data_IF_953327702834
#
_entry.id   IF_953327702834
#
_cell.length_a   1.000
_cell.length_b   1.000
_cell.length_c   1.000
_cell.angle_alpha   90.00
_cell.angle_beta   90.00
_cell.angle_gamma   90.00
#
_symmetry.space_group_name_H-M   'P 1'
#
loop_
_entity.id
_entity.type
_entity.pdbx_description
1 polymer ?
#
# COMPACT_ATOMS: atom_id res chain seq x y z
N UNK A 1 -19.20 -14.31 -10.94
CA UNK A 1 -19.05 -14.46 -9.25
C UNK A 1 -20.33 -14.03 -9.09
N UNK A 2 -21.18 -14.54 -7.67
CA UNK A 2 -22.19 -13.45 -7.88
C UNK A 2 -22.48 -12.95 -5.86
N UNK A 3 -21.47 -13.02 -5.54
CA UNK A 3 -21.17 -12.43 -4.15
C UNK A 3 -21.40 -11.26 -4.32
N UNK A 4 -21.43 -10.15 -2.99
CA UNK A 4 -21.58 -8.75 -3.24
C UNK A 4 -19.84 -8.60 -3.08
N UNK A 5 -19.45 -7.63 -3.87
CA UNK A 5 -17.89 -7.04 -3.36
C UNK A 5 -17.88 -5.25 -2.69
N UNK A 6 -16.96 -5.77 -1.77
CA UNK A 6 -17.19 -4.03 -0.82
C UNK A 6 -15.70 -3.80 -1.56
N UNK A 7 -15.82 -2.20 -1.76
CA UNK A 7 -14.72 -1.59 -2.05
C UNK A 7 -14.31 -0.55 -0.96
N UNK A 8 -13.42 -0.38 -0.59
CA UNK A 8 -12.64 0.40 0.40
C UNK A 8 -11.86 1.48 -0.01
N UNK A 9 -11.96 2.96 -0.53
CA UNK A 9 -10.67 3.83 -0.83
C UNK A 9 -10.20 3.64 0.17
N UNK A 10 -9.28 3.12 0.41
CA UNK A 10 -8.32 3.54 1.79
C UNK A 10 -8.04 2.33 2.91
N UNK A 11 -7.15 1.90 2.62
CA UNK A 11 -6.06 1.05 3.85
C UNK A 11 -4.66 1.58 4.32
N UNK A 12 -4.82 1.15 5.75
CA UNK A 12 -3.59 1.43 6.65
C UNK A 12 -2.49 0.08 6.78
N UNK A 13 -1.47 0.20 6.36
CA UNK A 13 -0.60 -0.62 6.54
C UNK A 13 0.80 -0.57 7.55
N UNK A 14 0.28 -1.41 8.41
CA UNK A 14 1.40 -1.13 9.82
C UNK A 14 2.55 -2.26 9.99
N UNK A 15 3.64 -1.88 9.70
CA UNK A 15 5.04 -2.62 9.79
C UNK A 15 5.78 -2.40 10.51
N UNK A 16 6.49 -3.21 10.40
CA UNK A 16 8.71 -2.79 11.29
C UNK A 16 9.33 -2.35 10.30
N UNK A 17 9.53 -0.94 10.91
CA UNK A 17 10.72 -0.73 9.85
C UNK A 17 12.18 -0.35 10.62
N UNK A 18 13.41 -1.17 10.36
CA UNK A 18 14.40 -0.94 11.32
C UNK A 18 15.26 0.36 10.85
N UNK A 19 14.47 1.20 9.80
CA UNK A 19 15.17 2.44 9.43
C UNK A 19 15.12 3.37 10.22
N UNK A 20 16.07 4.36 10.35
CA UNK A 20 16.28 5.82 11.63
C UNK A 20 15.02 6.10 11.30
N UNK A 21 14.51 6.72 9.93
CA UNK A 21 13.91 7.15 9.43
C UNK A 21 12.28 7.09 10.26
N UNK A 22 12.04 5.83 10.97
CA UNK A 22 11.28 5.41 11.61
C UNK A 22 11.77 5.73 13.55
N UNK A 23 12.04 6.74 14.19
CA UNK A 23 12.35 6.74 15.44
C UNK A 23 12.03 5.61 16.41
N UNK A 24 12.49 5.86 17.34
CA UNK A 24 12.87 4.86 18.33
C UNK A 24 11.51 3.61 18.34
N UNK A 25 11.74 2.39 18.29
CA UNK A 25 10.79 1.51 18.37
C UNK A 25 10.07 0.92 16.96
N UNK A 26 10.53 1.76 16.12
CA UNK A 26 10.42 0.83 14.58
C UNK A 26 8.91 0.98 14.20
N UNK A 27 8.21 0.90 15.36
CA UNK A 27 6.81 0.91 14.05
C UNK A 27 6.61 2.17 12.84
N UNK A 28 5.87 1.54 12.30
CA UNK A 28 5.39 2.51 10.78
C UNK A 28 3.99 2.20 10.52
N UNK A 29 3.11 3.41 9.84
CA UNK A 29 2.42 3.15 9.85
C UNK A 29 2.02 4.45 8.51
N UNK A 30 1.59 3.17 7.39
CA UNK A 30 1.43 3.74 5.94
C UNK A 30 0.00 3.53 5.63
N UNK A 31 -0.42 5.13 5.25
CA UNK A 31 -1.81 4.99 4.67
C UNK A 31 -1.73 5.17 3.23
N UNK A 32 -2.50 3.63 2.35
CA UNK A 32 -2.53 3.93 1.27
C UNK A 32 -4.22 4.25 0.43
N UNK A 33 -4.38 5.03 -0.14
CA UNK A 33 -5.34 5.67 -0.54
C UNK A 33 -5.78 5.65 -1.96
N UNK A 34 -7.05 5.06 -2.41
CA UNK A 34 -7.64 5.21 -3.51
C UNK A 34 -8.47 6.58 -3.34
N UNK A 35 -8.18 7.36 -3.53
CA UNK A 35 -9.29 8.75 -3.56
C UNK A 35 -9.93 9.20 -5.20
N UNK A 36 -11.49 8.80 -5.36
CA UNK A 36 -11.81 9.06 -6.98
C UNK A 36 -11.37 10.94 -7.40
N UNK A 37 -11.77 11.34 -6.22
CA UNK A 37 -11.49 12.50 -6.59
C UNK A 37 -10.66 13.66 -5.09
N UNK A 38 -9.83 13.72 -5.26
CA UNK A 38 -9.16 14.35 -4.16
C UNK A 38 -8.51 15.85 -4.38
N UNK A 39 -9.58 16.40 -3.91
CA UNK A 39 -9.16 18.78 -3.45
C UNK A 39 -9.72 18.66 -4.71
N UNK A 40 -11.34 18.68 -5.37
CA UNK A 40 -11.74 18.67 -6.32
C UNK A 40 -10.88 18.38 -7.88
N UNK A 41 -9.50 17.77 -7.56
CA UNK A 41 -8.91 17.64 -8.53
C UNK A 41 -9.32 16.11 -9.50
N UNK A 42 -7.94 15.63 -10.19
CA UNK A 42 -8.10 14.17 -10.60
C UNK A 42 -8.04 12.89 -9.32
N UNK A 43 -8.27 11.86 -9.36
CA UNK A 43 -8.14 10.78 -9.02
C UNK A 43 -7.02 10.50 -8.07
N UNK A 44 -6.78 10.48 -7.03
CA UNK A 44 -4.96 10.20 -6.26
C UNK A 44 -5.45 8.53 -6.12
N UNK A 45 -4.22 8.01 -6.54
CA UNK A 45 -3.80 6.07 -5.67
C UNK A 45 -2.42 6.00 -5.65
N UNK A 46 -2.54 6.02 -4.65
CA UNK A 46 -1.22 5.33 -4.15
C UNK A 46 -1.20 4.07 -4.57
N UNK A 47 0.28 4.15 -4.76
CA UNK A 47 0.76 2.03 -5.78
C UNK A 47 1.27 1.95 -5.27
N UNK A 48 1.16 0.86 -4.82
CA UNK A 48 1.72 -0.17 -3.69
C UNK A 48 2.10 -1.67 -4.84
N UNK A 49 3.30 -2.12 -4.51
CA UNK A 49 4.07 -2.93 -5.19
C UNK A 49 3.62 -4.47 -3.50
N UNK A 50 3.11 -5.51 -4.33
CA UNK A 50 2.72 -6.69 -3.75
C UNK A 50 3.97 -7.56 -4.54
N UNK A 51 4.19 -8.33 -3.03
CA UNK A 51 5.55 -9.54 -3.56
C UNK A 51 4.67 -10.95 -3.49
N UNK A 52 5.08 -10.99 -5.02
CA UNK A 52 4.02 -12.46 -5.98
C UNK A 52 5.34 -13.48 -5.88
N UNK A 53 6.33 -13.59 -6.06
CA UNK A 53 7.29 -14.29 -5.99
C UNK A 53 8.45 -13.68 -5.11
N UNK A 54 9.02 -14.34 -4.10
CA UNK A 54 10.25 -14.12 -2.89
C UNK A 54 11.18 -14.36 -3.38
N UNK A 55 11.45 -14.96 -4.05
CA UNK A 55 12.69 -15.82 -4.75
C UNK A 55 13.09 -14.94 -6.06
N UNK A 56 12.25 -14.38 -6.66
CA UNK A 56 12.65 -13.51 -7.92
C UNK A 56 13.33 -12.43 -7.35
N UNK A 57 14.24 -12.13 -8.19
CA UNK A 57 15.94 -10.80 -7.84
C UNK A 57 15.22 -9.05 -7.71
N UNK A 58 15.07 -8.76 -6.46
CA UNK A 58 14.31 -7.10 -6.41
C UNK A 58 13.17 -7.46 -6.86
N UNK A 59 12.55 -6.24 -7.96
CA UNK A 59 11.38 -6.00 -8.20
C UNK A 59 10.89 -6.86 -9.32
N UNK A 60 11.33 -7.73 -9.71
CA UNK A 60 10.85 -9.11 -10.84
C UNK A 60 10.12 -9.97 -10.48
N UNK A 61 9.75 -10.30 -8.26
CA UNK A 61 9.06 -10.75 -7.55
C UNK A 61 7.99 -9.51 -7.47
N UNK A 62 7.71 -8.72 -7.53
CA UNK A 62 6.64 -7.74 -7.48
C UNK A 62 5.79 -7.23 -8.46
N UNK A 63 4.58 -7.12 -8.49
CA UNK A 63 3.29 -7.12 -8.94
C UNK A 63 2.63 -5.30 -8.29
N UNK A 64 1.12 -4.95 -9.18
CA UNK A 64 1.03 -3.73 -8.75
C UNK A 64 -0.94 -4.40 -8.41
#
# INVERSE_FOLDING_TARGET
>A
FNGKIQVFNSAVSVFFALSDLSGIGGMKHKYIRVSPKWRSGHAHKDCMFVITDPNAHGMQGMDI
#
